data_IF_617254137831
#
_entry.id   IF_617254137831
#
_cell.length_a   1.000
_cell.length_b   1.000
_cell.length_c   1.000
_cell.angle_alpha   90.00
_cell.angle_beta   90.00
_cell.angle_gamma   90.00
#
_symmetry.space_group_name_H-M   'P 1'
#
loop_
_entity.id
_entity.type
_entity.pdbx_description
1 polymer ?
#
# COMPACT_ATOMS: atom_id res chain seq x y z
N UNK A 1 -16.53 -10.48 42.37
CA UNK A 1 -17.44 -10.75 41.09
C UNK A 1 -17.11 -9.94 39.71
N UNK A 2 -16.18 -9.16 39.72
CA UNK A 2 -15.78 -8.79 38.45
C UNK A 2 -14.68 -8.84 37.87
N UNK A 3 -13.60 -9.74 38.32
CA UNK A 3 -12.31 -10.99 38.04
C UNK A 3 -12.90 -12.00 37.16
N UNK A 4 -13.91 -13.13 37.51
CA UNK A 4 -13.96 -13.96 36.75
C UNK A 4 -15.16 -13.68 35.65
N UNK A 5 -15.95 -12.25 35.79
CA UNK A 5 -16.53 -11.71 34.44
C UNK A 5 -15.64 -11.44 33.20
N UNK A 6 -14.22 -11.01 33.52
CA UNK A 6 -12.92 -10.49 32.91
C UNK A 6 -12.31 -11.55 32.28
N UNK A 7 -12.38 -12.63 33.15
CA UNK A 7 -11.65 -14.13 32.59
C UNK A 7 -12.81 -14.76 32.16
N UNK A 8 -13.77 -14.80 31.67
CA UNK A 8 -15.17 -15.33 30.96
C UNK A 8 -14.86 -14.44 29.73
N UNK A 9 -15.36 -13.14 29.42
CA UNK A 9 -14.53 -12.27 28.15
C UNK A 9 -13.58 -12.46 27.81
N UNK A 10 -12.61 -12.89 28.24
CA UNK A 10 -11.28 -13.08 27.38
C UNK A 10 -11.42 -14.62 27.19
N UNK A 11 -11.71 -15.71 27.35
CA UNK A 11 -11.53 -16.90 27.23
C UNK A 11 -12.85 -16.98 25.81
N UNK A 12 -13.65 -15.88 26.04
CA UNK A 12 -15.14 -16.36 24.87
C UNK A 12 -14.11 -15.63 23.61
N UNK A 13 -13.22 -13.97 23.71
CA UNK A 13 -12.46 -13.50 22.98
C UNK A 13 -11.65 -14.70 22.47
N UNK A 14 -10.86 -15.37 22.86
CA UNK A 14 -9.96 -16.21 22.54
C UNK A 14 -10.82 -17.24 21.78
N UNK A 15 -12.07 -18.10 21.86
CA UNK A 15 -12.79 -18.80 21.50
C UNK A 15 -13.05 -17.91 20.04
N UNK A 16 -13.52 -17.22 20.05
CA UNK A 16 -14.08 -16.78 18.64
C UNK A 16 -12.70 -16.01 17.51
N UNK A 17 -11.65 -15.31 18.17
CA UNK A 17 -10.60 -15.46 17.34
C UNK A 17 -9.97 -17.02 16.78
N UNK A 18 -10.05 -18.02 17.52
CA UNK A 18 -9.96 -19.50 16.97
C UNK A 18 -10.85 -19.85 15.72
N UNK A 19 -11.80 -19.57 15.85
CA UNK A 19 -12.84 -19.11 15.21
C UNK A 19 -13.18 -19.13 13.78
N UNK A 20 -12.54 -17.83 13.69
CA UNK A 20 -12.69 -16.65 12.68
C UNK A 20 -11.39 -16.97 11.88
N UNK A 21 -10.29 -17.58 11.97
CA UNK A 21 -8.57 -18.03 11.80
C UNK A 21 -8.16 -16.76 11.50
N UNK A 22 -8.23 -15.91 12.62
CA UNK A 22 -7.57 -14.46 12.62
C UNK A 22 -5.85 -14.78 13.01
N UNK A 23 -5.61 -16.29 13.16
CA UNK A 23 -3.80 -16.62 13.62
C UNK A 23 -3.16 -16.99 12.24
N UNK A 24 -3.74 -16.35 11.16
CA UNK A 24 -2.76 -16.37 9.60
C UNK A 24 -2.04 -14.90 9.74
N UNK A 25 -1.69 -14.50 11.14
CA UNK A 25 -0.99 -13.58 10.92
C UNK A 25 0.47 -14.70 10.84
N UNK A 26 0.47 -14.29 9.58
CA UNK A 26 2.06 -14.87 9.48
C UNK A 26 3.35 -14.51 10.09
N UNK A 27 3.53 -15.32 10.76
CA UNK A 27 4.65 -15.58 11.91
C UNK A 27 5.63 -15.83 10.61
N UNK A 28 6.57 -14.51 10.95
CA UNK A 28 8.07 -14.72 10.38
C UNK A 28 8.71 -15.48 10.44
N UNK A 29 8.81 -16.57 10.18
CA UNK A 29 9.34 -17.88 10.27
C UNK A 29 10.85 -17.94 9.47
N UNK A 30 11.76 -16.90 10.07
CA UNK A 30 12.84 -17.29 9.75
C UNK A 30 13.89 -17.97 10.74
N UNK A 31 14.05 -19.20 9.73
CA UNK A 31 14.32 -20.59 9.69
C UNK A 31 16.02 -19.64 9.66
N UNK A 32 16.93 -19.80 10.92
CA UNK A 32 18.36 -19.45 11.05
C UNK A 32 19.34 -20.32 9.98
N UNK A 33 19.46 -20.08 8.92
CA UNK A 33 20.22 -20.80 7.95
C UNK A 33 21.92 -21.10 8.99
N UNK A 34 22.73 -22.70 9.52
CA UNK A 34 23.31 -22.92 10.28
C UNK A 34 24.83 -22.68 8.75
N UNK A 35 25.34 -21.60 8.98
CA UNK A 35 26.89 -20.91 8.58
C UNK A 35 28.07 -21.73 9.70
N UNK A 36 28.59 -23.10 9.76
CA UNK A 36 29.42 -23.07 10.35
C UNK A 36 30.78 -22.39 10.44
N UNK A 37 31.27 -21.33 10.56
CA UNK A 37 32.53 -20.44 11.24
C UNK A 37 32.78 -20.11 12.45
N UNK A 38 32.72 -20.41 13.29
CA UNK A 38 32.92 -19.76 14.67
C UNK A 38 34.78 -19.86 14.43
N UNK A 39 35.04 -18.70 14.55
CA UNK A 39 36.88 -18.25 15.21
C UNK A 39 36.97 -17.08 16.06
N UNK A 40 36.70 -16.73 17.12
CA UNK A 40 37.35 -15.32 17.65
C UNK A 40 38.48 -15.00 17.70
N UNK A 41 38.31 -13.67 16.95
CA UNK A 41 39.89 -12.91 17.19
C UNK A 41 39.53 -11.45 17.52
N UNK A 42 40.31 -10.99 18.51
CA UNK A 42 40.72 -10.08 19.40
C UNK A 42 40.94 -8.34 18.83
N UNK A 43 39.56 -7.36 19.49
CA UNK A 43 40.98 -6.12 19.66
C UNK A 43 42.32 -5.91 19.58
N UNK A 44 42.44 -5.43 18.08
CA UNK A 44 43.96 -4.10 17.88
C UNK A 44 43.04 -2.51 17.64
N UNK A 45 43.67 -2.06 18.46
CA UNK A 45 43.69 -0.56 17.65
C UNK A 45 43.85 0.27 16.53
N UNK A 46 43.30 1.20 15.89
CA UNK A 46 43.51 1.93 15.20
C UNK A 46 44.38 1.70 13.76
N UNK A 47 43.53 1.98 12.61
CA UNK A 47 44.08 3.37 11.53
C UNK A 47 42.98 3.39 11.27
N UNK A 48 43.08 4.74 10.78
CA UNK A 48 41.79 5.81 9.89
C UNK A 48 41.80 5.22 8.26
N UNK A 49 40.56 5.03 7.71
CA UNK A 49 40.60 5.24 6.23
C UNK A 49 39.22 4.99 6.29
N UNK A 50 38.71 6.65 5.22
CA UNK A 50 37.08 6.64 5.18
C UNK A 50 37.56 5.89 4.02
N UNK A 51 36.50 4.87 3.81
CA UNK A 51 36.11 4.12 2.80
C UNK A 51 34.51 4.25 2.66
N UNK A 52 34.74 5.27 1.74
CA UNK A 52 33.70 5.80 1.16
C UNK A 52 32.62 4.41 0.25
N UNK A 53 32.01 3.57 1.19
CA UNK A 53 30.78 2.62 0.44
C UNK A 53 30.12 3.59 -1.47
N UNK A 54 30.94 3.50 -2.07
CA UNK A 54 30.34 3.26 -3.63
C UNK A 54 29.36 2.86 -3.71
N UNK A 55 28.30 2.77 -3.64
CA UNK A 55 27.31 2.03 -3.91
C UNK A 55 27.02 2.33 -5.33
N UNK A 56 27.96 1.05 -6.64
CA UNK A 56 28.56 0.64 -7.76
C UNK A 56 26.78 1.12 -8.42
N UNK A 57 26.48 2.59 -8.94
CA UNK A 57 25.43 2.50 -10.34
C UNK A 57 25.83 2.12 -11.17
N UNK A 58 24.83 0.67 -11.43
CA UNK A 58 24.71 -0.16 -12.39
C UNK A 58 23.71 0.76 -13.51
N UNK A 59 24.52 1.29 -14.61
CA UNK A 59 24.02 2.09 -15.42
C UNK A 59 23.00 2.15 -15.64
N UNK A 60 21.95 3.03 -15.58
CA UNK A 60 20.85 3.52 -15.95
C UNK A 60 20.99 4.62 -17.54
N UNK A 61 21.49 4.52 -18.04
CA UNK A 61 21.20 4.70 -19.66
C UNK A 61 20.04 4.02 -20.16
N UNK A 62 18.99 5.27 -20.03
CA UNK A 62 17.64 4.67 -20.89
C UNK A 62 16.86 6.08 -20.80
N UNK A 63 16.37 6.20 -21.65
CA UNK A 63 14.94 7.32 -22.29
C UNK A 63 13.91 6.22 -22.09
N UNK A 64 13.21 5.45 -21.07
CA UNK A 64 12.83 4.74 -21.76
C UNK A 64 11.41 5.12 -21.80
N UNK A 65 10.75 5.27 -22.90
CA UNK A 65 9.51 5.50 -23.13
C UNK A 65 8.55 4.53 -22.60
N UNK A 66 7.75 5.49 -21.91
CA UNK A 66 5.73 5.17 -21.00
C UNK A 66 6.17 3.79 -21.94
N UNK A 67 5.88 2.95 -21.43
CA UNK A 67 4.98 1.67 -21.53
C UNK A 67 3.27 2.15 -20.99
N UNK A 68 2.96 2.91 -21.79
CA UNK A 68 1.50 3.38 -21.77
C UNK A 68 0.75 2.56 -21.31
N UNK A 69 0.46 1.65 -20.30
CA UNK A 69 -1.06 1.13 -19.93
C UNK A 69 -2.10 1.33 -20.58
N UNK A 70 -2.12 0.78 -22.22
CA UNK A 70 -3.20 1.55 -22.86
C UNK A 70 -4.76 1.35 -22.49
N UNK A 71 -5.32 2.07 -21.58
CA UNK A 71 -6.56 2.00 -21.04
C UNK A 71 -7.33 2.16 -22.10
N UNK A 72 -8.23 1.54 -22.28
CA UNK A 72 -9.11 2.33 -23.46
C UNK A 72 -9.93 3.34 -23.16
N UNK A 73 -10.55 4.41 -23.87
CA UNK A 73 -11.55 5.43 -23.63
C UNK A 73 -12.83 4.80 -23.21
N UNK A 74 -13.28 3.38 -23.16
CA UNK A 74 -14.77 3.36 -23.49
C UNK A 74 -14.63 2.32 -21.75
N UNK A 75 -13.60 1.83 -21.44
CA UNK A 75 -12.89 1.53 -19.89
C UNK A 75 -13.19 2.60 -18.94
N UNK A 76 -12.88 3.74 -19.36
CA UNK A 76 -12.60 5.13 -18.37
C UNK A 76 -14.33 5.27 -18.31
N UNK A 77 -15.08 5.53 -19.11
CA UNK A 77 -16.51 5.73 -19.23
C UNK A 77 -17.45 4.95 -19.07
N UNK A 78 -17.09 3.48 -18.83
CA UNK A 78 -17.94 2.14 -18.25
C UNK A 78 -17.59 2.07 -16.31
N UNK A 79 -16.10 2.44 -16.52
CA UNK A 79 -15.79 2.55 -15.31
C UNK A 79 -16.35 3.99 -14.29
N UNK A 80 -16.46 5.01 -15.33
CA UNK A 80 -17.12 6.31 -14.26
C UNK A 80 -18.08 6.26 -14.26
N UNK A 81 -19.27 5.24 -14.54
CA UNK A 81 -20.56 4.78 -14.83
C UNK A 81 -20.93 3.93 -13.46
N UNK A 82 -19.89 2.76 -13.40
CA UNK A 82 -20.04 1.86 -12.26
C UNK A 82 -19.53 2.55 -10.88
N UNK A 83 -18.43 3.76 -10.90
CA UNK A 83 -18.62 4.43 -9.91
C UNK A 83 -19.33 5.21 -9.19
N UNK A 84 -20.29 5.64 -10.52
CA UNK A 84 -21.49 6.29 -10.05
C UNK A 84 -22.34 5.74 -9.58
N UNK A 85 -22.87 4.64 -10.15
CA UNK A 85 -23.83 3.30 -9.28
C UNK A 85 -23.84 3.24 -7.79
N UNK A 86 -22.76 2.98 -7.32
CA UNK A 86 -22.22 2.84 -5.67
C UNK A 86 -22.52 4.35 -4.94
N UNK A 87 -23.04 5.16 -5.16
CA UNK A 87 -23.46 6.32 -4.56
C UNK A 87 -24.64 7.21 -4.93
N UNK A 88 -25.22 6.93 -5.68
CA UNK A 88 -26.67 7.84 -6.34
C UNK A 88 -28.19 7.11 -7.12
N UNK A 89 -28.29 7.06 -5.52
CA UNK A 89 -30.16 6.53 -6.21
C UNK A 89 -30.55 8.18 -5.63
N UNK A 90 -32.06 8.63 -6.33
CA UNK A 90 -32.11 9.71 -7.20
C UNK A 90 -32.08 10.98 -5.92
N UNK A 91 -32.23 12.08 -6.61
CA UNK A 91 -32.71 12.89 -6.13
C UNK A 91 -31.69 14.47 -6.58
N UNK A 92 -32.22 15.44 -7.21
CA UNK A 92 -31.69 16.84 -7.15
C UNK A 92 -30.04 17.73 -7.16
N UNK A 93 -29.70 18.26 -8.13
CA UNK A 93 -28.39 18.79 -7.72
C UNK A 93 -27.96 20.25 -6.29
N UNK A 94 -27.81 19.69 -5.50
CA UNK A 94 -27.70 20.01 -3.82
C UNK A 94 -25.59 19.31 -3.41
N UNK A 95 -25.56 19.96 -3.21
CA UNK A 95 -24.09 19.86 -3.15
C UNK A 95 -23.81 18.67 -1.90
N UNK A 96 -22.96 17.95 -2.22
CA UNK A 96 -22.85 16.64 -1.50
C UNK A 96 -22.70 17.09 0.02
N UNK A 97 -23.54 16.95 1.31
CA UNK A 97 -23.53 17.16 2.68
C UNK A 97 -22.69 16.11 2.80
N UNK A 98 -21.32 16.52 2.93
CA UNK A 98 -20.32 15.70 4.14
C UNK A 98 -20.72 15.30 5.45
N UNK A 99 -20.02 14.15 5.65
CA UNK A 99 -20.13 13.59 7.57
C UNK A 99 -20.08 14.64 8.28
N UNK A 100 -18.98 15.75 8.03
CA UNK A 100 -18.99 17.03 8.60
C UNK A 100 -20.19 17.56 9.11
N UNK A 101 -21.11 17.95 8.08
CA UNK A 101 -22.04 18.89 8.02
C UNK A 101 -23.24 18.02 8.70
N UNK A 102 -23.20 16.52 8.50
CA UNK A 102 -24.32 15.86 9.93
C UNK A 102 -23.94 16.26 11.38
N UNK A 103 -22.40 16.52 11.12
CA UNK A 103 -22.49 16.62 12.83
C UNK A 103 -22.43 18.07 13.63
N UNK A 104 -22.56 18.71 12.63
CA UNK A 104 -22.36 19.91 13.30
C UNK A 104 -24.22 20.75 12.83
N UNK A 105 -24.76 19.83 12.26
CA UNK A 105 -26.65 20.16 12.48
C UNK A 105 -27.06 19.58 13.57
N UNK A 106 -26.26 18.64 14.05
CA UNK A 106 -26.84 17.71 15.47
C UNK A 106 -26.02 18.39 16.88
N UNK A 107 -25.00 19.47 16.62
CA UNK A 107 -24.14 20.23 17.51
C UNK A 107 -25.44 21.38 17.91
N UNK A 108 -25.82 21.95 16.95
CA UNK A 108 -26.89 23.35 16.98
C UNK A 108 -28.33 22.42 17.91
N UNK A 109 -28.61 21.62 18.24
CA UNK A 109 -29.68 21.13 19.15
C UNK A 109 -29.61 20.85 20.73
N UNK A 110 -28.14 20.90 21.34
CA UNK A 110 -27.80 20.88 22.32
C UNK A 110 -27.23 21.27 23.13
N UNK A 111 -28.13 22.16 24.31
CA UNK A 111 -27.48 22.71 25.42
C UNK A 111 -26.36 22.60 26.16
N UNK A 112 -25.40 23.29 26.15
CA UNK A 112 -24.22 23.98 26.71
C UNK A 112 -24.15 23.48 28.44
N UNK A 113 -23.67 22.60 28.49
CA UNK A 113 -22.74 22.17 30.50
C UNK A 113 -20.96 22.66 30.19
N UNK A 114 -20.75 23.15 30.92
CA UNK A 114 -19.18 24.16 31.36
C UNK A 114 -18.49 22.47 31.66
N UNK A 115 -17.11 22.49 31.21
CA UNK A 115 -15.93 22.43 32.03
C UNK A 115 -15.62 21.41 32.35
N UNK A 116 -14.44 21.00 31.41
CA UNK A 116 -13.21 20.58 32.09
C UNK A 116 -12.19 20.31 30.51
N UNK A 117 -10.94 20.88 30.39
CA UNK A 117 -10.41 21.33 29.91
C UNK A 117 -9.98 20.27 28.54
N UNK A 118 -9.44 21.34 27.56
CA UNK A 118 -9.51 20.61 26.03
C UNK A 118 -8.45 19.14 25.66
N UNK A 119 -9.64 18.37 25.61
CA UNK A 119 -8.51 17.22 24.53
C UNK A 119 -8.52 17.78 23.37
N UNK A 120 -7.74 17.81 22.35
CA UNK A 120 -7.97 18.47 20.91
C UNK A 120 -8.50 17.18 20.28
N UNK A 121 -9.59 17.35 19.41
CA UNK A 121 -9.71 16.00 18.46
C UNK A 121 -8.76 16.12 16.95
N UNK A 122 -7.36 15.95 17.26
CA UNK A 122 -6.71 16.35 16.17
C UNK A 122 -5.68 14.80 16.66
N UNK A 123 -4.48 14.93 15.76
CA UNK A 123 -3.35 14.35 15.49
C UNK A 123 -2.83 14.26 16.52
N UNK A 124 -1.67 13.17 17.47
CA UNK A 124 -1.47 13.41 18.32
C UNK A 124 0.16 14.20 18.44
N UNK A 125 0.21 15.12 18.86
CA UNK A 125 1.06 16.12 18.68
C UNK A 125 2.72 15.69 18.92
N UNK A 126 3.29 15.74 17.99
CA UNK A 126 4.34 14.45 18.08
C UNK A 126 6.08 15.06 19.06
N UNK A 127 5.65 16.41 19.36
CA UNK A 127 6.21 17.13 20.13
C UNK A 127 6.84 16.82 21.61
N UNK A 128 5.46 16.20 21.74
CA UNK A 128 5.15 15.54 23.62
C UNK A 128 6.17 14.66 24.03
N UNK A 129 6.30 14.88 24.93
CA UNK A 129 7.37 14.21 25.58
C UNK A 129 9.00 14.03 24.66
N UNK A 130 9.36 14.90 23.72
CA UNK A 130 10.84 14.92 23.11
C UNK A 130 11.82 16.21 23.44
N UNK A 131 12.96 15.66 23.67
CA UNK A 131 13.74 16.91 24.48
C UNK A 131 14.28 17.60 23.10
N UNK A 132 13.91 19.03 23.61
CA UNK A 132 14.23 20.18 22.90
C UNK A 132 15.03 19.85 22.22
N UNK A 133 16.29 19.94 21.81
CA UNK A 133 17.10 19.75 21.04
C UNK A 133 17.15 18.75 20.10
N UNK A 134 16.65 17.75 19.89
CA UNK A 134 16.26 16.56 19.20
C UNK A 134 15.29 16.77 18.07
N UNK A 135 14.30 17.74 18.92
CA UNK A 135 13.08 18.44 18.14
C UNK A 135 13.42 19.81 17.41
N UNK A 136 14.79 20.69 17.68
CA UNK A 136 15.35 21.75 16.31
C UNK A 136 15.78 21.06 15.71
N UNK A 137 16.73 19.85 15.71
CA UNK A 137 17.71 19.16 14.97
C UNK A 137 16.82 18.20 14.18
N UNK A 138 15.59 17.91 14.24
CA UNK A 138 14.70 17.32 12.88
C UNK A 138 13.64 18.27 12.83
N UNK A 139 13.81 19.22 12.79
CA UNK A 139 13.01 20.48 12.28
C UNK A 139 13.67 20.79 11.20
N UNK A 140 15.19 21.52 11.76
CA UNK A 140 16.51 21.81 10.67
C UNK A 140 16.21 20.66 9.06
N UNK A 141 16.51 19.46 9.85
CA UNK A 141 16.47 18.28 8.88
C UNK A 141 15.47 18.42 7.97
N UNK A 142 13.83 19.01 8.49
CA UNK A 142 12.82 18.96 7.65
C UNK A 142 13.09 20.14 6.71
N UNK A 143 13.69 21.03 6.89
CA UNK A 143 13.74 22.67 6.35
C UNK A 143 14.82 22.40 5.32
N UNK A 144 15.86 21.65 5.30
CA UNK A 144 17.11 21.04 4.36
C UNK A 144 16.22 20.05 3.87
N UNK A 145 15.17 19.19 4.32
CA UNK A 145 14.18 17.95 3.06
C UNK A 145 13.36 18.68 1.87
N UNK A 146 12.85 20.04 2.45
CA UNK A 146 11.87 20.67 1.36
C UNK A 146 12.74 21.20 -0.04
N UNK A 147 13.92 21.36 0.11
CA UNK A 147 15.11 22.11 -0.57
C UNK A 147 15.94 21.37 -0.89
N UNK A 148 15.80 19.76 -0.68
CA UNK A 148 16.54 18.81 -1.51
C UNK A 148 16.81 18.52 -2.77
N UNK A 149 17.90 18.47 -3.44
CA UNK A 149 17.66 17.75 -5.17
C UNK A 149 18.81 17.06 -5.35
N UNK A 150 20.12 17.12 -4.39
CA UNK A 150 21.29 16.17 -4.65
C UNK A 150 22.29 16.03 -3.17
N UNK A 151 22.95 15.20 -3.16
CA UNK A 151 24.25 15.45 -2.17
C UNK A 151 24.15 14.14 -1.17
N UNK A 152 24.54 14.49 -0.14
CA UNK A 152 24.68 13.53 0.94
C UNK A 152 23.63 13.93 1.89
N UNK A 153 22.71 13.10 2.45
CA UNK A 153 22.10 13.42 3.33
C UNK A 153 22.22 13.56 4.53
N UNK A 154 22.19 14.34 5.54
CA UNK A 154 22.29 14.43 6.88
C UNK A 154 22.58 13.18 7.80
N UNK A 155 23.56 13.25 8.88
CA UNK A 155 23.85 11.79 9.56
C UNK A 155 22.08 11.34 10.52
N UNK A 156 22.18 12.63 11.10
CA UNK A 156 20.42 12.49 11.79
C UNK A 156 19.45 11.64 11.38
N UNK A 157 19.48 12.02 9.71
CA UNK A 157 18.43 11.15 8.77
C UNK A 157 18.73 9.75 8.75
N UNK A 158 19.86 9.39 8.31
CA UNK A 158 20.61 8.27 8.12
C UNK A 158 20.44 7.03 9.35
N UNK A 159 20.91 7.69 10.38
CA UNK A 159 20.17 6.83 11.95
C UNK A 159 18.80 6.89 12.23
N UNK A 160 18.21 7.37 11.55
CA UNK A 160 16.31 7.46 11.97
C UNK A 160 15.94 6.59 12.10
N UNK A 161 16.30 5.75 11.00
CA UNK A 161 16.08 3.85 11.46
C UNK A 161 16.08 3.28 12.13
N UNK A 162 17.21 3.41 12.95
CA UNK A 162 17.44 2.81 13.96
C UNK A 162 17.02 3.16 15.40
N UNK A 163 16.61 4.39 15.92
CA UNK A 163 15.59 4.40 16.95
C UNK A 163 14.09 4.08 16.74
N UNK A 164 13.82 3.90 18.12
CA UNK A 164 12.61 3.25 19.06
C UNK A 164 11.34 4.17 18.46
N UNK A 165 11.83 5.33 18.31
CA UNK A 165 10.70 6.46 18.35
C UNK A 165 10.83 6.88 16.66
N UNK A 166 11.00 6.14 15.88
CA UNK A 166 11.21 6.65 14.60
C UNK A 166 10.34 7.07 13.63
N UNK A 167 9.22 6.88 13.85
CA UNK A 167 8.10 7.53 13.51
C UNK A 167 7.48 8.82 13.57
N UNK A 168 7.84 9.39 15.14
CA UNK A 168 7.66 10.35 15.96
C UNK A 168 8.56 11.39 15.33
N UNK A 169 9.73 11.25 15.49
CA UNK A 169 10.81 12.10 14.70
C UNK A 169 10.60 12.75 13.47
N UNK A 170 10.55 10.95 12.92
CA UNK A 170 9.97 11.49 11.34
C UNK A 170 9.00 12.51 10.74
N UNK A 171 7.89 12.33 11.77
CA UNK A 171 6.71 13.63 11.92
C UNK A 171 7.37 14.93 11.66
N UNK A 172 8.28 15.19 12.80
CA UNK A 172 9.18 16.44 12.59
C UNK A 172 9.77 16.80 11.84
N UNK A 173 9.85 16.62 10.91
CA UNK A 173 10.88 16.77 9.32
C UNK A 173 9.29 17.04 8.42
N UNK A 174 8.26 17.10 9.02
CA UNK A 174 7.13 17.39 7.91
C UNK A 174 7.42 16.90 6.46
N UNK A 175 7.18 15.69 6.35
CA UNK A 175 7.06 14.72 5.10
C UNK A 175 6.49 15.02 3.78
N UNK A 176 5.43 16.17 4.32
CA UNK A 176 4.22 16.80 3.28
C UNK A 176 5.10 17.99 2.34
N UNK A 177 6.05 18.45 3.52
CA UNK A 177 7.04 19.84 2.76
C UNK A 177 7.88 18.71 1.73
N UNK A 178 8.25 17.65 1.67
CA UNK A 178 9.55 17.15 1.11
C UNK A 178 9.43 17.45 -0.43
N UNK A 179 10.43 17.34 -1.00
CA UNK A 179 10.87 17.41 -2.20
C UNK A 179 11.02 16.18 -2.92
N UNK A 180 10.36 15.94 -3.97
CA UNK A 180 10.05 14.56 -4.69
C UNK A 180 11.71 13.84 -4.62
N UNK A 181 12.56 14.75 -4.90
CA UNK A 181 14.08 14.01 -4.74
C UNK A 181 14.33 13.42 -3.14
N UNK A 182 14.04 13.76 -2.16
CA UNK A 182 14.06 13.46 -0.68
C UNK A 182 13.20 12.88 -0.42
N UNK A 183 12.23 12.68 -1.15
CA UNK A 183 11.17 11.32 -0.91
C UNK A 183 11.81 10.04 -1.17
N UNK A 184 12.36 10.07 -2.59
CA UNK A 184 12.98 9.02 -3.27
C UNK A 184 14.33 8.55 -2.11
N UNK A 185 15.29 9.62 -1.90
CA UNK A 185 16.31 9.34 -0.93
C UNK A 185 16.05 8.55 0.18
N UNK A 186 15.27 9.41 1.07
CA UNK A 186 14.49 8.63 2.45
C UNK A 186 13.96 7.30 2.12
N UNK A 187 13.08 7.15 1.47
CA UNK A 187 12.55 6.17 0.98
C UNK A 187 13.58 4.59 0.31
N UNK A 188 14.57 4.85 -0.08
CA UNK A 188 16.23 4.11 -0.10
C UNK A 188 16.46 3.78 0.92
N UNK A 189 16.59 4.58 2.38
CA UNK A 189 16.81 4.79 3.06
C UNK A 189 16.09 3.54 4.18
N UNK A 190 14.98 4.13 4.51
CA UNK A 190 13.85 3.28 5.61
C UNK A 190 13.34 1.82 4.61
N UNK A 191 13.15 1.91 3.64
CA UNK A 191 12.99 0.58 3.15
C UNK A 191 14.30 -0.57 3.29
N UNK A 192 15.45 -0.13 2.89
CA UNK A 192 16.48 -0.83 3.59
C UNK A 192 16.81 -1.48 5.13
N UNK A 193 16.82 -0.26 5.56
CA UNK A 193 16.81 -0.13 7.42
C UNK A 193 15.82 -0.85 8.60
N UNK A 194 14.39 -0.53 7.79
CA UNK A 194 13.52 -0.53 8.92
C UNK A 194 12.53 -1.83 8.80
N UNK A 195 12.39 -2.51 9.73
CA UNK A 195 11.25 -4.09 9.41
C UNK A 195 10.30 -3.68 8.72
N UNK A 196 9.59 -4.60 8.21
CA UNK A 196 8.44 -5.31 7.16
C UNK A 196 7.62 -4.25 7.89
N UNK A 197 7.23 -4.74 8.89
CA UNK A 197 6.20 -4.07 9.29
C UNK A 197 6.13 -2.47 9.84
N UNK A 198 7.28 -2.18 9.70
CA UNK A 198 7.63 -0.61 10.17
C UNK A 198 7.89 0.54 8.82
N UNK A 199 7.99 -0.48 7.58
CA UNK A 199 7.60 -0.14 6.37
C UNK A 199 6.61 0.34 6.35
N UNK A 200 6.11 -0.76 6.20
CA UNK A 200 4.62 -0.57 6.08
C UNK A 200 3.87 0.68 6.55
N UNK A 201 3.92 1.30 7.31
CA UNK A 201 3.63 2.02 7.93
C UNK A 201 4.55 3.45 7.72
N UNK A 202 5.82 3.30 7.25
CA UNK A 202 6.15 4.51 6.21
C UNK A 202 5.58 4.36 4.71
N UNK A 203 5.61 3.57 4.35
CA UNK A 203 4.79 3.72 3.35
C UNK A 203 3.43 3.70 2.75
N UNK A 204 2.77 3.61 3.65
CA UNK A 204 1.27 4.00 3.73
C UNK A 204 1.01 5.32 4.49
N UNK A 205 1.64 5.65 5.52
CA UNK A 205 1.44 7.39 6.00
C UNK A 205 2.60 8.38 5.31
N UNK A 206 3.11 7.88 4.53
CA UNK A 206 3.91 9.27 4.04
C UNK A 206 4.09 8.59 2.06
N UNK A 207 4.39 7.81 1.95
CA UNK A 207 4.62 7.57 0.19
C UNK A 207 3.68 7.28 -0.75
N UNK A 208 2.44 6.89 -0.24
CA UNK A 208 1.25 6.52 -0.40
C UNK A 208 0.73 7.90 -0.74
N UNK A 209 0.10 8.58 0.16
CA UNK A 209 -0.19 10.28 0.44
C UNK A 209 0.51 10.88 -0.35
N UNK A 210 1.90 11.45 -0.55
CA UNK A 210 2.79 11.96 -1.29
C UNK A 210 2.42 11.48 -2.56
N UNK A 211 2.62 10.00 -3.36
CA UNK A 211 2.16 10.15 -4.69
C UNK A 211 0.22 10.63 -5.17
N UNK A 212 -0.21 10.08 -4.20
CA UNK A 212 -1.40 10.78 -4.66
C UNK A 212 -1.67 12.07 -4.62
N UNK A 213 -1.25 12.97 -3.57
CA UNK A 213 -0.62 14.63 -3.58
C UNK A 213 -0.49 14.89 -4.85
N UNK A 214 0.49 14.25 -5.32
CA UNK A 214 1.84 15.02 -6.28
C UNK A 214 0.88 14.57 -7.72
N UNK A 215 0.18 13.32 -7.86
CA UNK A 215 -0.86 13.09 -8.88
C UNK A 215 -2.16 13.92 -8.62
N UNK A 216 -2.94 14.38 -7.72
CA UNK A 216 -4.18 15.07 -7.77
C UNK A 216 -3.32 16.56 -8.06
N UNK A 217 -1.98 16.98 -8.19
CA UNK A 217 -2.04 18.39 -8.32
C UNK A 217 -1.35 18.13 -9.77
N UNK A 218 -0.45 17.17 -10.11
CA UNK A 218 -0.05 16.94 -11.74
C UNK A 218 -1.08 16.68 -12.63
N UNK A 219 -2.54 16.54 -12.51
CA UNK A 219 -3.32 16.38 -13.63
C UNK A 219 -3.34 14.24 -13.72
N UNK A 220 -3.04 13.69 -12.49
CA UNK A 220 -2.91 12.33 -12.76
C UNK A 220 -1.31 11.82 -13.30
N UNK A 221 -0.14 12.59 -13.72
CA UNK A 221 0.78 12.40 -13.67
C UNK A 221 1.93 12.21 -12.57
N UNK A 222 2.37 11.31 -12.25
CA UNK A 222 3.35 10.99 -11.56
C UNK A 222 5.07 11.43 -11.11
N UNK A 223 5.38 12.67 -10.34
CA UNK A 223 6.54 12.69 -10.80
C UNK A 223 7.58 11.54 -10.90
N UNK A 224 9.28 11.92 -11.73
CA UNK A 224 9.68 10.24 -12.10
C UNK A 224 10.71 9.64 -10.46
N UNK A 225 10.93 10.72 -9.35
CA UNK A 225 11.41 10.73 -8.37
C UNK A 225 10.30 9.58 -7.53
N UNK A 226 9.10 10.26 -7.63
CA UNK A 226 8.39 9.16 -6.88
C UNK A 226 7.75 7.95 -7.24
N UNK A 227 7.61 8.03 -8.31
CA UNK A 227 7.52 6.61 -9.34
C UNK A 227 8.99 5.78 -9.00
N UNK A 228 9.95 5.76 -8.78
CA UNK A 228 11.35 5.40 -8.35
C UNK A 228 11.34 4.86 -7.04
N UNK A 229 10.72 6.06 -6.34
CA UNK A 229 10.33 5.43 -4.94
C UNK A 229 9.29 4.45 -4.50
N UNK A 230 8.47 4.23 -5.33
CA UNK A 230 7.27 3.11 -5.17
C UNK A 230 8.29 1.95 -6.14
N UNK A 231 8.90 1.97 -6.57
CA UNK A 231 9.81 0.43 -7.48
C UNK A 231 10.80 0.41 -5.86
N UNK A 232 11.47 1.35 -5.64
CA UNK A 232 12.42 0.97 -4.18
C UNK A 232 11.51 0.36 -3.11
N UNK A 233 10.34 0.83 -3.09
CA UNK A 233 9.51 0.34 -1.96
C UNK A 233 9.10 -1.36 -2.11
N UNK A 234 8.80 -1.38 -3.05
CA UNK A 234 8.64 -2.89 -3.93
C UNK A 234 9.80 -3.93 -3.51
N UNK A 235 10.86 -3.49 -3.26
CA UNK A 235 11.87 -4.45 -2.63
C UNK A 235 11.75 -5.01 -1.21
N UNK A 236 10.50 -4.70 -0.46
CA UNK A 236 9.84 -5.22 0.59
C UNK A 236 8.40 -5.38 0.47
N UNK A 237 8.25 -6.63 -0.30
CA UNK A 237 6.75 -6.49 -1.02
C UNK A 237 5.91 -6.93 -0.05
N UNK A 238 6.02 -7.45 0.99
CA UNK A 238 4.79 -7.89 1.64
C UNK A 238 4.66 -6.60 2.41
N UNK A 239 5.27 -5.55 2.38
CA UNK A 239 5.02 -4.15 3.27
C UNK A 239 4.35 -3.27 2.47
N UNK A 240 4.60 -3.46 0.61
CA UNK A 240 4.18 -2.41 0.03
C UNK A 240 2.71 -3.08 -0.74
N UNK A 241 2.64 -4.49 -0.66
CA UNK A 241 1.00 -4.63 -0.84
C UNK A 241 -0.28 -4.25 0.17
N UNK A 242 0.14 -4.17 1.76
CA UNK A 242 -0.08 -3.72 2.79
C UNK A 242 -0.51 -2.51 3.21
N UNK A 243 0.59 -1.53 2.92
CA UNK A 243 1.05 -0.38 3.17
C UNK A 243 0.76 0.83 2.04
N UNK A 244 0.66 -0.32 0.65
CA UNK A 244 0.22 0.69 -0.72
C UNK A 244 -0.79 0.39 -1.39
N UNK A 245 -0.94 -1.41 -1.92
CA UNK A 245 -1.67 -1.72 -2.78
C UNK A 245 -3.06 -2.01 -2.17
N UNK A 246 -3.15 -2.22 -1.14
CA UNK A 246 -4.72 -2.65 -0.55
C UNK A 246 -5.39 -0.96 0.04
N UNK A 247 -4.56 -0.49 0.94
CA UNK A 247 -5.39 1.13 0.77
C UNK A 247 -5.73 1.54 0.12
N UNK A 248 -4.61 1.73 -0.94
CA UNK A 248 -4.88 2.30 -2.76
C UNK A 248 -6.46 1.85 -2.55
N UNK A 249 -6.41 0.44 -3.08
CA UNK A 249 -7.45 0.17 -3.40
C UNK A 249 -9.22 -0.48 -2.58
N UNK A 250 -8.63 -0.40 -1.10
CA UNK A 250 -9.91 0.12 0.08
C UNK A 250 -10.28 1.66 -0.02
N UNK A 251 -9.35 2.77 -0.42
CA UNK A 251 -9.66 4.26 0.15
C UNK A 251 -10.08 5.18 -1.06
N UNK A 252 -10.66 4.56 -2.22
CA UNK A 252 -11.40 4.69 -3.71
C UNK A 252 -9.68 5.19 -4.65
N UNK A 253 -9.74 4.38 -5.31
CA UNK A 253 -8.79 4.35 -6.34
C UNK A 253 -8.96 4.93 -8.12
N UNK A 254 -8.41 5.79 -8.06
CA UNK A 254 -8.86 6.22 -9.53
C UNK A 254 -7.70 5.28 -10.93
N UNK A 255 -8.96 5.36 -11.93
CA UNK A 255 -7.96 4.66 -13.31
C UNK A 255 -6.28 5.39 -13.39
N UNK A 256 -6.45 6.56 -13.27
CA UNK A 256 -4.88 7.17 -13.24
C UNK A 256 -3.83 6.75 -12.19
N UNK A 257 -4.42 6.99 -11.19
CA UNK A 257 -3.51 5.75 -9.97
C UNK A 257 -3.08 4.75 -10.13
N UNK A 258 -4.39 3.91 -10.31
CA UNK A 258 -4.34 2.04 -10.85
C UNK A 258 -3.08 2.07 -11.65
N UNK A 259 -3.08 2.64 -13.00
CA UNK A 259 -2.16 2.64 -13.91
C UNK A 259 -1.22 2.38 -13.81
N UNK A 260 -0.26 3.74 -12.98
CA UNK A 260 0.79 4.25 -12.87
C UNK A 260 1.12 2.91 -11.48
N UNK A 261 0.79 2.79 -10.76
CA UNK A 261 1.05 1.64 -9.53
C UNK A 261 1.09 0.39 -10.18
N UNK A 262 0.22 0.22 -11.27
CA UNK A 262 0.24 -1.66 -11.47
C UNK A 262 1.46 -1.22 -12.99
N UNK A 263 1.40 -0.25 -13.09
CA UNK A 263 3.23 -0.52 -14.04
C UNK A 263 4.45 -0.34 -13.14
N UNK A 264 4.21 0.15 -11.95
CA UNK A 264 5.07 -0.28 -10.92
C UNK A 264 5.84 -1.95 -10.67
N UNK A 265 4.14 -2.10 -10.24
CA UNK A 265 3.85 -3.75 -10.35
C UNK A 265 4.50 -4.42 -11.09
N UNK A 266 4.37 -3.71 -13.06
CA UNK A 266 4.32 -5.02 -14.01
C UNK A 266 5.88 -4.97 -14.10
N UNK A 267 7.31 -3.74 -13.71
CA UNK A 267 8.23 -3.52 -13.73
C UNK A 267 8.74 -4.36 -13.33
N UNK A 268 8.57 -4.67 -12.15
CA UNK A 268 9.79 -4.81 -10.75
C UNK A 268 9.16 -6.64 -10.81
N UNK A 269 10.30 -7.44 -10.06
CA UNK A 269 10.16 -8.62 -9.85
C UNK A 269 9.44 -9.06 -8.70
N UNK A 270 8.64 -9.77 -8.33
CA UNK A 270 8.00 -9.75 -6.69
C UNK A 270 7.92 -11.34 -6.80
N UNK A 271 8.43 -11.93 -5.56
CA UNK A 271 8.28 -13.10 -5.50
C UNK A 271 7.12 -13.82 -5.10
N UNK A 272 6.90 -15.30 -5.93
CA UNK A 272 5.39 -15.92 -6.13
C UNK A 272 4.36 -15.83 -4.70
N UNK A 273 5.23 -16.00 -3.71
CA UNK A 273 3.86 -16.12 -2.20
C UNK A 273 3.09 -15.06 -2.17
N UNK A 274 4.37 -14.02 -2.13
CA UNK A 274 3.90 -12.38 -1.63
C UNK A 274 2.66 -11.97 -3.36
N UNK A 275 2.97 -12.45 -4.30
CA UNK A 275 2.07 -12.24 -5.32
C UNK A 275 0.66 -13.27 -5.31
N UNK A 276 0.78 -14.26 -4.83
CA UNK A 276 0.07 -15.10 -4.40
C UNK A 276 -0.81 -14.78 -3.41
N UNK A 277 -0.71 -14.28 -2.36
CA UNK A 277 -1.10 -13.55 -1.10
C UNK A 277 -2.17 -12.30 -1.60
N UNK A 278 -1.25 -11.66 -2.50
CA UNK A 278 -2.09 -10.44 -2.93
C UNK A 278 -3.22 -10.40 -3.71
N UNK A 279 -3.23 -11.42 -4.91
CA UNK A 279 -4.04 -12.24 -5.84
C UNK A 279 -5.21 -12.58 -4.66
N UNK A 280 -5.05 -13.66 -3.87
CA UNK A 280 -6.01 -13.77 -2.52
C UNK A 280 -6.54 -12.78 -2.29
N UNK A 281 -6.06 -11.57 -1.52
CA UNK A 281 -6.80 -10.42 -1.13
C UNK A 281 -7.65 -9.82 -2.03
N UNK A 282 -6.78 -9.13 -3.28
CA UNK A 282 -7.52 -8.63 -4.48
C UNK A 282 -8.73 -9.54 -4.86
N UNK A 283 -9.31 -10.68 -5.02
CA UNK A 283 -9.82 -11.57 -5.30
C UNK A 283 -11.25 -11.13 -4.29
N UNK A 284 -10.59 -11.73 -2.71
CA UNK A 284 -11.53 -11.04 -1.99
C UNK A 284 -12.51 -9.60 -1.24
N UNK A 285 -11.98 -8.60 -2.19
CA UNK A 285 -12.00 -7.20 -1.93
C UNK A 285 -13.78 -7.06 -2.39
N UNK A 286 -14.04 -6.16 -1.95
CA UNK A 286 -15.34 -5.70 -3.13
C UNK A 286 -14.74 -5.03 -4.73
N UNK A 287 -15.44 -5.25 -5.79
CA UNK A 287 -15.14 -5.11 -6.80
C UNK A 287 -15.34 -3.44 -6.85
N UNK A 288 -13.76 -3.10 -7.42
CA UNK A 288 -13.80 -1.69 -7.98
C UNK A 288 -13.17 -1.69 -9.55
N UNK A 289 -13.35 -1.13 -10.70
CA UNK A 289 -12.48 -1.44 -11.32
C UNK A 289 -10.68 -1.46 -11.64
N UNK A 290 -10.36 -0.93 -11.00
CA UNK A 290 -8.37 -0.87 -10.44
C UNK A 290 -8.39 -2.27 -10.04
N UNK A 291 -9.22 -2.95 -9.31
CA UNK A 291 -8.64 -4.27 -8.76
C UNK A 291 -8.41 -5.14 -10.19
N UNK A 292 -9.30 -5.18 -10.81
CA UNK A 292 -9.29 -6.08 -12.48
C UNK A 292 -8.18 -5.90 -12.75
N UNK A 293 -7.13 -4.59 -12.74
CA UNK A 293 -6.42 -4.11 -13.47
C UNK A 293 -5.11 -4.99 -12.47
N UNK A 294 -4.99 -4.60 -11.26
CA UNK A 294 -3.76 -5.14 -10.22
C UNK A 294 -4.23 -7.15 -10.97
N UNK A 295 -5.32 -7.67 -10.85
CA UNK A 295 -5.39 -9.02 -10.63
C UNK A 295 -4.43 -9.56 -12.22
N UNK A 296 -5.06 -8.51 -13.25
CA UNK A 296 -4.35 -8.54 -14.71
C UNK A 296 -2.56 -9.00 -14.42
N UNK A 297 -2.32 -7.74 -14.05
CA UNK A 297 -0.83 -7.59 -13.77
C UNK A 297 0.00 -8.76 -13.33
N UNK A 298 -0.53 -9.25 -12.01
CA UNK A 298 -0.28 -9.87 -11.01
C UNK A 298 -0.43 -11.27 -12.21
N UNK A 299 -1.40 -11.64 -12.84
CA UNK A 299 -1.45 -13.10 -13.61
C UNK A 299 -0.53 -13.17 -14.59
N UNK A 300 -0.32 -11.66 -15.09
CA UNK A 300 0.68 -11.61 -16.40
C UNK A 300 2.07 -11.68 -16.25
N UNK A 301 2.24 -11.67 -14.23
CA UNK A 301 3.46 -12.35 -14.68
C UNK A 301 3.90 -14.45 -14.36
N UNK A 302 3.02 -14.61 -14.83
CA UNK A 302 2.71 -15.91 -15.52
C UNK A 302 3.43 -16.91 -13.98
N UNK A 303 3.12 -16.54 -12.70
CA UNK A 303 3.80 -17.07 -11.42
C UNK A 303 3.01 -18.79 -11.52
N UNK A 304 3.50 -19.58 -10.99
CA UNK A 304 2.88 -20.72 -10.28
C UNK A 304 2.10 -20.90 -9.14
N UNK A 305 0.60 -20.47 -9.51
CA UNK A 305 0.03 -20.67 -8.36
C UNK A 305 -0.72 -21.46 -7.37
N UNK A 306 -0.89 -20.77 -5.84
CA UNK A 306 -1.58 -22.49 -5.10
C UNK A 306 -2.89 -22.32 -5.65
N UNK A 307 -3.90 -23.86 -5.60
CA UNK A 307 -5.39 -24.34 -5.77
C UNK A 307 -6.12 -23.23 -4.93
N UNK A 308 -5.76 -22.52 -3.75
CA UNK A 308 -7.08 -21.87 -3.07
C UNK A 308 -6.44 -20.56 -4.15
N UNK A 309 -5.20 -20.03 -4.35
CA UNK A 309 -5.67 -18.24 -5.01
C UNK A 309 -6.24 -18.91 -6.40
N UNK A 310 -6.44 -19.86 -6.89
CA UNK A 310 -7.19 -20.38 -8.12
C UNK A 310 -8.01 -20.77 -7.63
N UNK A 311 -8.97 -20.96 -6.84
CA UNK A 311 -10.59 -21.05 -6.46
C UNK A 311 -10.95 -19.79 -6.21
N UNK A 312 -9.98 -19.06 -5.59
CA UNK A 312 -10.41 -17.57 -4.79
C UNK A 312 -10.91 -16.55 -6.05
N UNK A 313 -10.11 -16.91 -6.96
CA UNK A 313 -10.29 -16.23 -8.24
C UNK A 313 -11.31 -16.70 -9.49
N UNK A 314 -11.44 -17.98 -9.36
CA UNK A 314 -12.50 -18.52 -9.84
C UNK A 314 -13.95 -18.11 -9.02
N UNK A 315 -14.32 -17.93 -7.98
CA UNK A 315 -15.41 -17.54 -7.28
C UNK A 315 -15.09 -16.07 -7.38
N UNK A 316 -14.13 -14.96 -7.42
CA UNK A 316 -14.36 -13.32 -7.91
C UNK A 316 -15.11 -13.46 -9.01
N UNK A 317 -14.88 -14.25 -10.01
CA UNK A 317 -15.20 -14.30 -11.42
C UNK A 317 -16.62 -14.67 -11.39
N UNK A 318 -16.94 -15.92 -10.56
CA UNK A 318 -18.33 -16.14 -10.86
C UNK A 318 -19.04 -15.02 -10.10
N UNK A 319 -18.90 -14.34 -9.21
CA UNK A 319 -19.15 -13.94 -8.11
C UNK A 319 -19.99 -12.39 -9.02
N UNK A 320 -18.57 -11.44 -9.80
CA UNK A 320 -19.08 -10.96 -10.67
C UNK A 320 -20.30 -11.44 -12.05
N UNK A 321 -19.45 -12.12 -12.75
CA UNK A 321 -20.71 -12.69 -13.70
C UNK A 321 -21.73 -12.91 -13.29
N UNK A 322 -22.10 -13.22 -12.19
CA UNK A 322 -23.64 -13.79 -11.10
C UNK A 322 -24.37 -12.40 -10.59
N UNK A 323 -23.54 -11.10 -10.73
CA UNK A 323 -24.21 -9.69 -10.24
C UNK A 323 -25.17 -9.45 -10.87
N UNK A 324 -26.12 -8.73 -10.28
CA UNK A 324 -26.89 -8.04 -11.35
C UNK A 324 -26.40 -6.66 -12.38
N UNK A 325 -25.12 -6.27 -12.43
CA UNK A 325 -24.30 -5.86 -12.88
C UNK A 325 -24.10 -6.33 -14.05
N UNK A 326 -24.14 -8.00 -14.59
CA UNK A 326 -23.86 -8.75 -15.73
C UNK A 326 -25.31 -9.18 -16.05
N UNK A 327 -25.87 -8.94 -15.79
CA UNK A 327 -27.73 -9.59 -15.75
C UNK A 327 -28.51 -8.57 -16.40
N UNK A 328 -28.99 -7.24 -15.83
CA UNK A 328 -30.07 -6.78 -16.07
C UNK A 328 -29.77 -5.48 -16.06
N UNK A 329 -28.56 -4.80 -16.01
CA UNK A 329 -28.56 -3.29 -15.91
C UNK A 329 -27.64 -2.47 -17.09
N UNK A 330 -27.79 -1.17 -17.29
CA UNK A 330 -26.93 -0.43 -18.34
C UNK A 330 -25.71 -0.34 -17.59
N UNK A 331 -25.20 -0.88 -16.85
CA UNK A 331 -23.63 -1.00 -16.65
C UNK A 331 -23.02 -2.61 -16.38
N UNK A 332 -22.50 -2.11 -18.08
CA UNK A 332 -21.37 -3.24 -18.17
C UNK A 332 -20.56 -3.62 -17.80
N UNK A 333 -20.30 -5.11 -17.48
CA UNK A 333 -18.73 -5.37 -17.01
C UNK A 333 -17.44 -4.71 -18.13
N UNK A 334 -16.64 -3.70 -17.33
CA UNK A 334 -14.92 -3.01 -17.92
C UNK A 334 -14.29 -3.97 -19.07
N UNK A 335 -14.13 -3.71 -20.04
CA UNK A 335 -12.93 -4.62 -20.94
C UNK A 335 -11.73 -4.82 -20.17
N UNK A 336 -11.34 -4.55 -19.05
CA UNK A 336 -10.61 -4.98 -17.90
C UNK A 336 -10.77 -5.74 -17.05
N UNK A 337 -11.76 -6.50 -16.89
CA UNK A 337 -12.52 -7.61 -16.68
C UNK A 337 -12.57 -8.86 -16.96
N UNK A 338 -12.68 -8.18 -18.65
CA UNK A 338 -12.54 -9.58 -18.91
C UNK A 338 -11.45 -9.91 -19.97
N UNK A 339 -10.43 -8.82 -20.12
CA UNK A 339 -9.16 -9.21 -20.08
C UNK A 339 -8.36 -9.74 -18.89
N UNK A 340 -8.90 -9.40 -17.75
CA UNK A 340 -8.07 -9.93 -16.33
C UNK A 340 -8.70 -11.56 -16.73
N UNK A 341 -10.15 -11.88 -16.95
CA UNK A 341 -10.42 -13.09 -17.04
C UNK A 341 -9.55 -13.70 -18.21
N UNK A 342 -9.64 -12.95 -19.63
CA UNK A 342 -8.75 -14.46 -20.04
C UNK A 342 -7.20 -14.31 -20.11
N UNK A 343 -6.61 -13.21 -19.33
CA UNK A 343 -5.45 -13.63 -18.66
C UNK A 343 -5.12 -15.53 -18.19
N UNK A 344 -6.10 -14.86 -17.03
CA UNK A 344 -6.70 -16.24 -15.99
C UNK A 344 -6.65 -17.46 -16.62
N UNK A 345 -7.37 -17.31 -17.89
CA UNK A 345 -8.46 -18.80 -18.44
C UNK A 345 -6.88 -18.90 -19.08
N UNK A 346 -6.08 -18.17 -19.71
CA UNK A 346 -4.89 -18.68 -20.75
C UNK A 346 -3.93 -18.83 -20.09
N UNK A 347 -3.48 -19.11 -18.56
CA UNK A 347 -2.69 -19.28 -17.72
C UNK A 347 -3.33 -20.47 -16.82
N UNK A 348 -3.80 -20.41 -16.04
CA UNK A 348 -4.15 -21.49 -15.18
C UNK A 348 -4.90 -22.50 -15.60
N UNK A 349 -6.07 -22.10 -16.51
CA UNK A 349 -7.20 -23.36 -17.38
C UNK A 349 -6.06 -23.98 -18.01
N UNK A 350 -5.06 -23.59 -19.14
CA UNK A 350 -4.36 -24.16 -20.31
C UNK A 350 -3.60 -24.61 -19.90
N UNK A 351 -2.45 -24.15 -19.00
CA UNK A 351 -1.49 -25.06 -18.29
C UNK A 351 -1.90 -26.38 -17.37
N UNK A 352 -3.32 -26.07 -17.08
CA UNK A 352 -3.76 -27.19 -16.29
C UNK A 352 -4.57 -28.55 -17.06
N UNK A 353 -4.99 -27.94 -18.55
CA UNK A 353 -5.89 -29.03 -19.94
C UNK A 353 -5.00 -29.99 -20.11
N UNK A 354 -3.95 -30.47 -19.68
CA UNK A 354 -3.41 -31.87 -19.20
C UNK A 354 -4.11 -32.91 -18.70
N UNK A 355 -5.20 -32.00 -17.99
CA UNK A 355 -6.02 -32.96 -16.90
C UNK A 355 -7.50 -31.91 -17.08
N UNK A 356 -8.35 -32.49 -18.03
CA UNK A 356 -10.17 -32.30 -17.57
C UNK A 356 -10.95 -31.29 -18.22
N UNK A 357 -12.20 -31.90 -18.78
CA UNK A 357 -12.67 -31.03 -19.65
C UNK A 357 -13.46 -29.95 -18.95
N UNK A 358 -13.52 -29.27 -19.02
CA UNK A 358 -14.88 -28.47 -18.51
C UNK A 358 -15.35 -27.18 -19.20
N UNK A 359 -14.83 -26.69 -20.66
CA UNK A 359 -15.07 -26.13 -21.51
C UNK A 359 -16.19 -26.42 -22.69
N UNK A 360 -16.55 -26.94 -22.38
CA UNK A 360 -17.46 -27.84 -23.61
C UNK A 360 -19.22 -27.12 -23.02
N UNK A 361 -19.15 -26.72 -21.87
CA UNK A 361 -20.43 -26.69 -21.27
C UNK A 361 -20.85 -24.87 -21.21
N UNK A 362 -20.19 -23.97 -21.81
CA UNK A 362 -20.56 -22.62 -22.33
C UNK A 362 -20.89 -21.90 -23.59
#
# INVERSE_FOLDING_TARGET
MSKKILDLARDQQEEIARELGEDDEWEDDDEPEVDPSKRPREMAQAASDDEDEDFSDGDVSGGEEYAELQIDPADHATLDALNRGEGADAGEPGEPKTLADLIFNQMDGGAVSKGVEEEHEGPPDPRKGLNPKVIEVYTKVGFLLSRYKSGPLPKALKILPSLPHWAQLLALTNPTEWTPHATFACTKIFVSNLKPTEVRVFLEGVLLDKCRDDMRENNGKLNVHLYEALKKGLYKPAAWFKGVLFPLCETSCTLKEAAIFASVLSKVSVPVLHSAAALLRLASMDYAGPNSLFIRILLDKKYALPYKVVDALVFHFIRLANSPRSKDGEDKLPVLWHQSLLVFVQRCVFVERCLVPWLTSL
#
